data_IF_166633247674
#
_entry.id   IF_166633247674
#
_cell.length_a   1.000
_cell.length_b   1.000
_cell.length_c   1.000
_cell.angle_alpha   90.00
_cell.angle_beta   90.00
_cell.angle_gamma   90.00
#
_symmetry.space_group_name_H-M   'P 1'
#
loop_
_entity.id
_entity.type
_entity.pdbx_description
1 polymer ?
#
# COMPACT_ATOMS: atom_id res chain seq x y z
N UNK A 1 -9.72 -23.20 11.17
CA UNK A 1 -10.16 -22.99 9.71
C UNK A 1 -10.51 -21.54 9.16
N UNK A 2 -9.41 -20.41 9.35
CA UNK A 2 -9.68 -19.26 8.76
C UNK A 2 -9.68 -18.36 7.52
N UNK A 3 -10.34 -19.33 6.66
CA UNK A 3 -10.02 -19.80 5.44
C UNK A 3 -11.66 -19.09 4.63
N UNK A 4 -12.48 -19.28 5.19
CA UNK A 4 -13.87 -18.47 4.78
C UNK A 4 -14.51 -17.58 4.91
N UNK A 5 -13.39 -16.53 5.42
CA UNK A 5 -14.40 -15.56 5.88
C UNK A 5 -14.11 -14.10 4.65
N UNK A 6 -15.54 -13.81 4.14
CA UNK A 6 -15.25 -12.76 3.03
C UNK A 6 -14.95 -11.75 3.70
N UNK A 7 -13.99 -10.93 2.89
CA UNK A 7 -13.27 -9.81 3.10
C UNK A 7 -14.24 -8.47 3.23
N UNK A 8 -14.86 -7.98 4.13
CA UNK A 8 -15.49 -7.03 4.59
C UNK A 8 -15.15 -5.28 3.55
N UNK A 9 -15.83 -4.82 3.30
CA UNK A 9 -15.81 -3.53 2.64
C UNK A 9 -14.82 -2.95 3.42
N UNK A 10 -14.83 -2.54 4.55
CA UNK A 10 -14.03 -1.79 5.57
C UNK A 10 -12.80 -2.43 5.45
N UNK A 11 -12.58 -3.72 5.58
CA UNK A 11 -11.22 -4.14 5.60
C UNK A 11 -10.57 -4.22 4.69
N UNK A 12 -11.11 -4.13 3.09
CA UNK A 12 -10.54 -3.89 2.01
C UNK A 12 -9.57 -2.36 1.50
N UNK A 13 -10.42 -1.39 2.16
CA UNK A 13 -10.45 -0.04 2.66
C UNK A 13 -9.46 0.43 3.35
N UNK A 14 -8.86 -0.57 4.73
CA UNK A 14 -7.52 -0.53 5.05
C UNK A 14 -6.93 -0.82 4.87
N UNK A 15 -6.81 -1.97 3.82
CA UNK A 15 -5.85 -2.62 3.17
C UNK A 15 -5.00 -1.82 2.19
N UNK A 16 -6.22 -1.40 1.33
CA UNK A 16 -5.94 0.03 0.38
C UNK A 16 -4.87 0.93 0.93
N UNK A 17 -5.35 1.59 2.19
CA UNK A 17 -4.98 2.35 2.40
C UNK A 17 -3.67 1.87 3.57
N UNK A 18 -3.59 0.85 4.48
CA UNK A 18 -1.90 0.44 4.40
C UNK A 18 -0.92 0.44 3.11
N UNK A 19 -1.64 0.01 2.36
CA UNK A 19 -0.96 -0.68 0.62
C UNK A 19 -0.17 1.01 0.36
N UNK A 20 -0.95 2.09 0.75
CA UNK A 20 -0.64 3.21 0.12
C UNK A 20 -0.05 4.28 0.59
N UNK A 21 0.10 3.71 2.36
CA UNK A 21 0.73 4.67 3.26
C UNK A 21 2.82 4.23 3.53
N UNK A 22 2.51 2.89 3.28
CA UNK A 22 3.92 1.98 3.00
C UNK A 22 4.46 2.72 1.68
N UNK A 23 4.03 2.85 0.76
CA UNK A 23 4.59 3.61 -0.78
C UNK A 23 5.17 4.71 -0.80
N UNK A 24 4.29 5.73 0.31
CA UNK A 24 4.44 7.33 0.33
C UNK A 24 5.70 7.30 1.40
N UNK A 25 5.52 6.41 1.98
CA UNK A 25 6.66 6.33 3.71
C UNK A 25 8.18 6.05 3.01
N UNK A 26 8.37 5.46 1.49
CA UNK A 26 9.37 4.96 1.18
C UNK A 26 9.50 5.59 -0.16
N UNK A 27 8.40 6.83 -0.28
CA UNK A 27 8.64 8.05 -1.88
C UNK A 27 8.65 6.96 -2.83
N UNK A 28 7.47 5.69 -3.09
CA UNK A 28 7.76 5.05 -4.05
C UNK A 28 6.19 5.24 -4.98
N UNK A 29 4.69 6.19 -4.62
CA UNK A 29 3.94 6.68 -4.66
C UNK A 29 3.91 6.48 -6.33
N UNK A 30 4.44 7.34 -6.98
CA UNK A 30 5.00 7.75 -8.69
C UNK A 30 5.06 6.01 -9.25
N UNK A 31 6.63 5.78 -8.67
CA UNK A 31 6.82 4.44 -8.96
C UNK A 31 5.53 3.20 -9.16
N UNK A 32 4.87 3.56 -7.90
CA UNK A 32 3.68 2.41 -7.96
C UNK A 32 2.31 2.62 -8.76
N UNK A 33 2.00 3.74 -8.78
CA UNK A 33 1.08 4.41 -9.77
C UNK A 33 2.05 4.07 -11.23
N UNK A 34 3.05 4.35 -11.62
CA UNK A 34 3.51 3.99 -13.18
C UNK A 34 3.22 2.16 -13.46
N UNK A 35 4.23 1.73 -12.22
CA UNK A 35 3.18 -0.12 -12.38
C UNK A 35 2.34 -0.88 -12.24
N UNK A 36 1.10 0.10 -11.78
CA UNK A 36 0.09 -0.39 -11.28
C UNK A 36 -0.71 -0.16 -12.69
N UNK A 37 -0.34 1.02 -13.36
CA UNK A 37 -1.47 1.34 -14.53
C UNK A 37 -0.96 0.58 -16.35
N UNK A 38 0.48 -0.09 -15.69
CA UNK A 38 1.10 -0.61 -16.88
C UNK A 38 0.27 -2.22 -16.94
N UNK A 39 -0.21 -2.48 -15.64
CA UNK A 39 -0.65 -3.96 -15.64
C UNK A 39 -2.07 -3.52 -16.03
N UNK A 40 -2.80 -2.75 -15.52
CA UNK A 40 -4.55 -2.61 -15.72
C UNK A 40 -4.94 -3.12 -17.77
N UNK A 41 -4.07 -3.24 -18.61
CA UNK A 41 -3.78 -4.11 -20.08
C UNK A 41 -4.18 -5.40 -19.52
N UNK A 42 -3.31 -6.11 -18.43
CA UNK A 42 -3.70 -7.28 -18.49
C UNK A 42 -4.48 -8.06 -17.20
N UNK A 43 -4.88 -6.72 -16.49
CA UNK A 43 -5.87 -6.97 -14.81
C UNK A 43 -7.06 -7.93 -15.56
N UNK A 44 -7.78 -7.41 -16.81
CA UNK A 44 -8.64 -8.09 -18.15
C UNK A 44 -8.72 -9.36 -18.47
N UNK A 45 -7.97 -10.11 -18.18
CA UNK A 45 -7.79 -11.34 -18.89
C UNK A 45 -7.31 -12.16 -17.50
N UNK A 46 -7.13 -11.88 -16.12
CA UNK A 46 -6.79 -12.44 -15.61
C UNK A 46 -7.53 -12.50 -14.30
N UNK A 47 -8.67 -13.02 -13.41
CA UNK A 47 -9.12 -12.49 -12.04
C UNK A 47 -8.82 -13.35 -10.90
N UNK A 48 -7.44 -13.85 -11.29
CA UNK A 48 -6.40 -14.72 -10.16
C UNK A 48 -4.76 -13.63 -9.84
N UNK A 49 -4.78 -13.00 -10.28
CA UNK A 49 -3.45 -11.85 -10.21
C UNK A 49 -3.15 -11.09 -8.99
N UNK A 50 -3.66 -11.46 -8.35
CA UNK A 50 -3.50 -10.68 -6.90
C UNK A 50 -1.79 -11.15 -6.36
N UNK A 51 -1.23 -12.13 -6.53
CA UNK A 51 -0.10 -12.68 -6.36
C UNK A 51 1.10 -11.76 -7.50
N UNK A 52 1.00 -11.29 -8.67
CA UNK A 52 1.36 -10.51 -9.21
C UNK A 52 1.58 -9.31 -9.02
N UNK A 53 0.66 -8.94 -8.53
CA UNK A 53 0.79 -6.97 -7.80
C UNK A 53 1.54 -7.23 -6.49
N UNK A 54 1.46 -8.24 -5.70
CA UNK A 54 1.78 -8.17 -4.44
C UNK A 54 3.13 -8.65 -4.18
N UNK A 55 3.75 -9.46 -5.16
CA UNK A 55 5.13 -9.51 -4.77
C UNK A 55 6.35 -8.95 -5.11
N UNK A 56 6.00 -8.33 -6.19
CA UNK A 56 7.04 -6.69 -5.75
C UNK A 56 7.00 -5.90 -5.19
N UNK A 57 5.87 -5.84 -4.43
CA UNK A 57 5.83 -4.72 -3.06
C UNK A 57 6.10 -5.80 -1.39
N UNK A 58 6.55 -6.86 -1.43
CA UNK A 58 7.52 -8.13 -0.67
C UNK A 58 8.19 -7.16 0.17
N UNK A 59 9.31 -6.52 -0.35
CA UNK A 59 10.11 -5.58 0.50
C UNK A 59 10.36 -4.43 1.19
N UNK A 60 8.87 -3.84 0.74
CA UNK A 60 8.00 -2.68 1.09
C UNK A 60 7.19 -2.96 1.93
N UNK A 61 6.63 -3.87 2.07
CA UNK A 61 5.48 -4.53 3.17
C UNK A 61 6.16 -5.85 4.29
N UNK A 62 7.00 -6.15 4.18
CA UNK A 62 7.74 -7.01 4.92
C UNK A 62 6.69 -8.19 5.42
N UNK A 63 7.03 -7.65 6.81
CA UNK A 63 6.64 -9.17 7.59
C UNK A 63 5.38 -8.85 8.30
N UNK A 64 3.90 -7.67 8.00
CA UNK A 64 3.50 -6.98 8.28
C UNK A 64 2.63 -7.49 6.92
N UNK A 65 3.06 -8.02 5.35
CA UNK A 65 1.89 -8.49 4.65
C UNK A 65 2.15 -9.99 4.93
N UNK A 66 3.06 -10.01 5.37
CA UNK A 66 2.84 -12.38 5.85
C UNK A 66 1.49 -12.28 6.80
N UNK A 67 1.02 -11.27 7.53
CA UNK A 67 0.01 -11.34 8.83
C UNK A 67 -1.07 -11.11 7.91
N UNK A 68 -1.19 -10.06 7.05
CA UNK A 68 -2.00 -9.70 6.05
C UNK A 68 -2.31 -10.13 4.64
N UNK A 69 -1.54 -11.02 3.97
CA UNK A 69 -0.86 -11.01 3.03
C UNK A 69 -2.18 -12.00 2.03
N UNK A 70 -2.64 -13.35 2.81
CA UNK A 70 -3.93 -13.66 2.27
C UNK A 70 -5.18 -13.00 2.07
N UNK A 71 -5.31 -12.26 2.81
CA UNK A 71 -6.19 -10.99 2.64
C UNK A 71 -5.60 -10.19 1.17
N UNK A 72 -4.52 -9.70 1.60
CA UNK A 72 -4.21 -8.27 0.66
C UNK A 72 -4.23 -9.15 -0.78
N UNK A 73 -3.92 -10.17 -1.25
CA UNK A 73 -4.22 -10.96 -2.10
C UNK A 73 -5.54 -11.05 -2.73
N UNK A 74 -6.33 -11.37 -1.79
CA UNK A 74 -7.68 -11.53 -2.24
C UNK A 74 -8.37 -10.00 -2.59
N UNK A 75 -7.68 -8.92 -1.64
CA UNK A 75 -8.04 -7.33 -2.30
C UNK A 75 -7.92 -7.15 -3.71
N UNK A 76 -6.79 -7.29 -4.16
CA UNK A 76 -6.22 -7.04 -5.31
C UNK A 76 -6.51 -8.35 -6.24
N UNK A 77 -7.32 -8.89 -6.12
CA UNK A 77 -8.19 -10.11 -7.10
C UNK A 77 -8.95 -8.75 -8.04
N UNK A 78 -9.44 -8.19 -7.35
CA UNK A 78 -10.60 -6.94 -8.07
C UNK A 78 -9.78 -6.02 -8.79
N UNK A 79 -10.62 -5.59 -9.81
CA UNK A 79 -9.58 -4.56 -10.79
C UNK A 79 -10.17 -3.54 -10.30
N UNK A 80 -11.17 -3.20 -9.36
CA UNK A 80 -11.58 -1.96 -9.05
C UNK A 80 -11.46 -1.84 -7.68
N UNK A 81 -10.24 -2.53 -6.59
CA UNK A 81 -9.72 -2.52 -5.86
C UNK A 81 -8.20 -1.77 -5.98
N UNK A 82 -7.48 -2.51 -7.15
CA UNK A 82 -6.47 -1.91 -7.67
C UNK A 82 -6.44 -0.52 -8.10
N UNK A 83 -7.73 -0.27 -8.85
CA UNK A 83 -8.03 1.16 -9.62
C UNK A 83 -8.52 2.34 -8.20
N UNK A 84 -8.64 2.18 -6.75
CA UNK A 84 -8.86 2.53 -5.15
C UNK A 84 -7.54 2.76 -5.31
N UNK A 85 -6.79 1.75 -5.29
CA UNK A 85 -5.16 2.22 -4.88
C UNK A 85 -3.94 3.19 -5.48
N UNK A 86 -4.51 3.05 -6.94
CA UNK A 86 -4.05 4.17 -7.73
C UNK A 86 -4.35 5.32 -7.70
N UNK A 87 -5.64 5.71 -7.10
CA UNK A 87 -6.65 6.98 -7.00
C UNK A 87 -5.54 6.79 -5.91
N UNK A 88 -5.56 6.19 -4.45
CA UNK A 88 -5.32 6.75 -3.27
C UNK A 88 -3.56 7.42 -3.27
N UNK A 89 -2.92 6.45 -4.38
CA UNK A 89 -1.41 7.22 -4.14
C UNK A 89 -1.34 8.25 -5.32
N UNK A 90 -2.15 8.52 -6.10
CA UNK A 90 -2.23 9.76 -6.79
C UNK A 90 -2.43 11.41 -6.05
N UNK A 91 -3.16 10.96 -5.13
CA UNK A 91 -3.55 11.47 -4.04
C UNK A 91 -2.70 12.12 -3.15
N UNK A 92 -2.05 11.21 -2.46
CA UNK A 92 -1.03 11.05 -1.73
C UNK A 92 -0.18 11.66 -2.16
N UNK A 93 0.88 11.81 -3.77
CA UNK A 93 1.39 12.24 -4.67
C UNK A 93 1.39 13.36 -4.88
N UNK A 94 -0.11 14.26 -4.99
CA UNK A 94 -0.16 15.37 -5.39
C UNK A 94 -0.42 16.49 -3.90
N UNK A 95 -1.30 15.63 -2.76
CA UNK A 95 -1.84 16.76 -1.80
C UNK A 95 -0.86 15.92 -0.31
N UNK A 96 0.10 15.17 -0.53
CA UNK A 96 0.60 14.72 0.76
C UNK A 96 -0.59 14.29 1.58
N UNK A 97 -0.03 13.04 2.77
CA UNK A 97 -0.69 12.81 3.83
C UNK A 97 -1.35 13.83 4.52
N UNK A 98 -2.51 14.76 4.51
CA UNK A 98 -3.05 15.24 5.67
C UNK A 98 -3.23 14.19 6.76
N UNK A 99 -2.54 14.46 7.81
CA UNK A 99 -2.43 13.44 9.28
C UNK A 99 -3.81 13.87 9.88
N UNK A 100 -4.94 13.45 9.34
CA UNK A 100 -6.22 13.16 9.61
C UNK A 100 -6.01 11.13 9.95
N UNK A 101 -5.58 10.96 11.26
CA UNK A 101 -6.14 9.78 12.04
C UNK A 101 -4.39 8.91 12.50
N UNK A 102 -3.83 9.52 13.62
CA UNK A 102 -3.71 8.61 14.80
C UNK A 102 -3.97 6.90 14.30
N UNK A 103 -3.57 6.11 13.45
CA UNK A 103 -3.35 4.92 13.76
C UNK A 103 -4.02 4.50 15.04
N UNK A 104 -5.47 4.17 15.30
CA UNK A 104 -5.81 3.19 16.39
C UNK A 104 -4.62 2.07 16.64
N UNK A 105 -4.25 2.69 17.91
CA UNK A 105 -3.59 1.43 18.70
C UNK A 105 -3.62 -0.39 18.02
N UNK A 106 -2.20 -0.75 17.75
CA UNK A 106 -2.41 -2.36 18.12
C UNK A 106 -1.19 -2.08 18.72
N UNK A 107 -1.38 -2.89 20.11
CA UNK A 107 -0.09 -2.59 20.84
C UNK A 107 0.61 -3.89 20.57
N UNK A 108 1.64 -4.08 19.77
CA UNK A 108 3.37 -4.68 19.33
C UNK A 108 4.16 -4.50 20.48
N UNK A 109 4.27 -4.84 21.70
CA UNK A 109 5.12 -4.91 22.24
C UNK A 109 6.46 -4.13 21.99
N UNK A 110 6.85 -3.46 22.85
CA UNK A 110 8.40 -2.67 22.94
C UNK A 110 9.18 -3.16 22.92
N UNK A 111 10.50 -3.15 22.06
CA UNK A 111 11.87 -3.20 22.81
C UNK A 111 12.52 -2.17 21.38
N UNK A 112 13.10 -1.26 21.98
CA UNK A 112 14.53 -0.39 21.30
C UNK A 112 14.62 0.06 19.88
N UNK A 113 14.45 1.08 19.23
CA UNK A 113 15.17 1.85 19.02
C UNK A 113 14.99 3.28 18.91
N UNK A 114 15.72 4.63 19.78
CA UNK A 114 16.07 5.71 19.82
C UNK A 114 15.33 6.06 17.95
N UNK A 115 13.95 6.79 17.98
CA UNK A 115 13.58 7.89 16.29
C UNK A 115 14.15 8.87 16.81
N UNK A 116 15.42 8.75 15.91
CA UNK A 116 15.84 10.35 15.86
C UNK A 116 15.21 10.97 14.23
N UNK A 117 14.44 11.96 14.85
CA UNK A 117 13.73 12.69 13.74
C UNK A 117 14.60 13.44 13.10
N UNK A 118 14.79 12.33 11.92
CA UNK A 118 15.58 13.26 10.74
C UNK A 118 14.40 13.73 9.33
N UNK A 119 14.73 15.37 9.61
CA UNK A 119 13.89 15.90 8.53
C UNK A 119 14.25 15.54 7.30
N UNK A 120 13.49 14.84 6.59
CA UNK A 120 13.56 13.54 5.50
C UNK A 120 13.80 15.06 4.30
N UNK A 121 15.01 15.27 4.09
CA UNK A 121 15.15 16.11 2.40
C UNK A 121 15.02 15.72 1.80
N UNK A 122 13.74 15.40 0.88
CA UNK A 122 13.81 14.44 0.09
C UNK A 122 14.02 14.37 -1.29
N UNK A 123 14.87 14.07 -2.62
CA UNK A 123 14.72 14.34 -3.69
C UNK A 123 14.36 15.57 -4.57
N UNK A 124 13.48 15.81 -4.00
CA UNK A 124 12.53 17.16 -4.45
C UNK A 124 13.29 17.79 -4.67
N UNK A 125 14.66 18.78 -4.14
CA UNK A 125 15.54 19.45 -3.84
C UNK A 125 15.88 19.66 -4.86
N UNK A 126 16.36 18.20 -5.84
CA UNK A 126 17.24 18.41 -7.66
C UNK A 126 16.67 17.68 -8.47
N UNK A 127 14.94 18.44 -8.49
CA UNK A 127 14.15 18.13 -9.45
C UNK A 127 14.18 19.63 -10.22
N UNK A 128 14.23 19.69 -11.11
CA UNK A 128 14.27 21.37 -11.90
C UNK A 128 13.06 21.86 -12.39
N UNK A 129 12.24 21.39 -11.45
CA UNK A 129 10.72 21.45 -12.29
C UNK A 129 9.87 21.76 -11.24
#
# INVERSE_FOLDING_TARGET
MFWDEEITQEEEEEIIEWIAHEFYKYGLETAGIMFLESMKPISRYGSSMGQIFISPMLPILGDNLMMKGDKAMRVFERDENVEKLIQRLEDMAVNGIEDEKETKEEPSNKEDEEVVTEEKKGWRRYLPF
#
